data_IF_315329089295
#
_entry.id   IF_315329089295
#
_cell.length_a   1.000
_cell.length_b   1.000
_cell.length_c   1.000
_cell.angle_alpha   90.00
_cell.angle_beta   90.00
_cell.angle_gamma   90.00
#
_symmetry.space_group_name_H-M   'P 1'
#
loop_
_entity.id
_entity.type
_entity.pdbx_description
1 polymer ?
#
# COMPACT_ATOMS: atom_id res chain seq x y z
N UNK A 1 37.63 -9.83 24.17
CA UNK A 1 37.41 -10.84 23.23
C UNK A 1 36.21 -11.67 22.37
N UNK A 2 35.05 -11.21 22.45
CA UNK A 2 34.76 -10.38 20.91
C UNK A 2 33.37 -10.05 21.17
N UNK A 3 32.67 -9.17 21.63
CA UNK A 3 31.23 -8.76 21.12
C UNK A 3 30.50 -8.78 19.75
N UNK A 4 30.22 -10.05 19.49
CA UNK A 4 30.07 -10.07 18.10
C UNK A 4 28.23 -10.44 17.96
N UNK A 5 27.73 -9.14 18.44
CA UNK A 5 26.14 -8.83 18.32
C UNK A 5 26.09 -7.37 18.41
N UNK A 6 25.83 -6.68 17.28
CA UNK A 6 25.13 -5.19 17.11
C UNK A 6 25.72 -4.57 15.55
N UNK A 7 26.98 -5.06 14.96
CA UNK A 7 26.71 -4.16 13.46
C UNK A 7 25.60 -4.91 12.89
N UNK A 8 24.70 -4.67 12.88
CA UNK A 8 24.20 -5.15 11.71
C UNK A 8 24.16 -4.41 11.06
N UNK A 9 24.35 -5.00 9.52
CA UNK A 9 25.09 -4.80 8.36
C UNK A 9 25.20 -3.47 7.66
N UNK A 10 25.14 -1.97 8.03
CA UNK A 10 24.68 -1.08 7.59
C UNK A 10 25.92 -0.56 6.31
N UNK A 11 27.03 -1.51 6.29
CA UNK A 11 27.30 -1.72 4.84
C UNK A 11 26.64 -2.44 3.70
N UNK A 12 26.36 -3.19 4.02
CA UNK A 12 25.02 -4.19 3.24
C UNK A 12 23.82 -3.35 3.09
N UNK A 13 23.22 -2.56 3.86
CA UNK A 13 21.96 -2.06 4.04
C UNK A 13 22.42 -0.54 3.25
N UNK A 14 23.20 -0.30 2.99
CA UNK A 14 23.49 0.74 2.16
C UNK A 14 23.34 0.25 0.81
N UNK A 15 24.26 -0.50 0.46
CA UNK A 15 24.33 -1.25 -0.58
C UNK A 15 22.89 -1.26 -1.63
N UNK A 16 22.22 -2.09 -0.88
CA UNK A 16 21.17 -2.45 -0.64
C UNK A 16 19.94 -1.14 -1.51
N UNK A 17 19.65 -0.23 -0.37
CA UNK A 17 19.29 1.06 -0.59
C UNK A 17 19.92 1.96 -1.66
N UNK A 18 21.06 2.18 -2.31
CA UNK A 18 21.44 2.53 -3.30
C UNK A 18 21.61 1.75 -4.39
N UNK A 19 21.25 0.49 -4.76
CA UNK A 19 20.75 -0.20 -5.66
C UNK A 19 19.53 0.19 -5.83
N UNK A 20 18.42 0.17 -5.22
CA UNK A 20 17.17 0.25 -5.18
C UNK A 20 17.08 1.75 -5.51
N UNK A 21 17.50 2.77 -4.96
CA UNK A 21 18.08 4.15 -5.44
C UNK A 21 18.01 3.89 -7.20
N UNK A 22 19.28 3.58 -7.54
CA UNK A 22 19.64 3.62 -8.94
C UNK A 22 18.95 2.82 -9.95
N UNK A 23 18.37 1.87 -9.38
CA UNK A 23 16.88 1.18 -10.27
C UNK A 23 15.55 1.68 -10.35
N UNK A 24 15.55 2.30 -9.27
CA UNK A 24 14.08 3.54 -9.73
C UNK A 24 14.31 4.67 -10.29
N UNK A 25 15.59 5.18 -10.33
CA UNK A 25 16.32 6.29 -11.38
C UNK A 25 16.82 5.20 -12.67
N UNK A 26 16.81 4.67 -12.77
CA UNK A 26 17.16 4.49 -14.21
C UNK A 26 16.15 4.02 -14.72
N UNK A 27 14.99 3.19 -14.18
CA UNK A 27 13.87 2.47 -14.95
C UNK A 27 12.59 3.52 -14.74
N UNK A 28 12.86 4.43 -14.19
CA UNK A 28 11.31 5.94 -13.91
C UNK A 28 10.94 6.20 -15.73
N UNK A 29 11.80 6.12 -16.53
CA UNK A 29 10.98 6.49 -17.82
C UNK A 29 9.88 4.87 -18.10
N UNK A 30 10.55 3.83 -17.77
CA UNK A 30 10.32 2.62 -18.72
C UNK A 30 9.02 2.16 -17.22
N UNK A 31 9.07 2.37 -16.52
CA UNK A 31 7.68 1.28 -15.25
C UNK A 31 6.64 2.36 -14.91
N UNK A 32 5.82 2.10 -14.65
CA UNK A 32 4.43 2.31 -15.11
C UNK A 32 4.87 2.59 -13.77
N UNK A 33 4.58 2.30 -12.41
CA UNK A 33 4.27 2.40 -10.83
C UNK A 33 5.42 3.23 -10.76
N UNK A 34 6.91 3.44 -11.09
CA UNK A 34 7.35 4.55 -10.45
C UNK A 34 7.09 5.86 -11.11
N UNK A 35 6.70 5.51 -12.56
CA UNK A 35 6.08 6.97 -13.06
C UNK A 35 5.37 7.88 -12.14
N UNK A 36 4.04 7.31 -11.51
CA UNK A 36 2.67 7.34 -11.11
C UNK A 36 2.83 7.99 -9.39
N UNK A 37 4.03 6.52 -8.80
CA UNK A 37 4.25 7.09 -7.96
C UNK A 37 5.50 8.21 -7.41
N UNK A 38 5.86 8.54 -8.46
CA UNK A 38 7.06 10.00 -8.21
C UNK A 38 6.26 11.29 -8.64
N UNK A 39 5.08 11.40 -9.26
CA UNK A 39 4.24 12.33 -9.34
C UNK A 39 3.78 12.81 -8.34
N UNK A 40 3.65 14.32 -7.48
CA UNK A 40 2.89 14.80 -6.67
C UNK A 40 1.46 15.05 -6.36
N UNK A 41 0.88 14.47 -8.05
CA UNK A 41 -0.38 14.15 -8.00
C UNK A 41 -1.29 13.44 -7.54
N UNK A 42 -1.58 12.64 -7.17
CA UNK A 42 -2.68 11.36 -6.35
C UNK A 42 -2.50 10.74 -7.81
N UNK A 43 -1.87 9.78 -8.69
CA UNK A 43 -2.11 9.08 -9.48
C UNK A 43 -2.36 7.90 -8.64
N UNK A 44 -3.13 6.98 -9.30
CA UNK A 44 -3.65 5.76 -8.81
C UNK A 44 -2.74 4.65 -9.23
N UNK A 45 -1.75 4.19 -8.68
CA UNK A 45 -0.86 2.85 -9.52
C UNK A 45 -1.72 1.66 -9.03
N UNK A 46 -2.03 0.52 -10.01
CA UNK A 46 -3.04 -0.41 -10.06
C UNK A 46 -1.98 -1.87 -9.40
N UNK A 47 -2.73 -2.47 -9.13
CA UNK A 47 -1.98 -4.09 -8.75
C UNK A 47 -1.18 -4.50 -9.04
N UNK A 48 -1.57 -4.79 -10.52
CA UNK A 48 -0.89 -5.25 -11.55
C UNK A 48 0.50 -4.18 -12.09
N UNK A 49 0.57 -3.02 -11.67
CA UNK A 49 1.88 -2.31 -11.91
C UNK A 49 2.61 -2.07 -10.84
N UNK A 50 2.48 -2.53 -9.67
CA UNK A 50 2.52 -2.62 -8.46
C UNK A 50 3.21 -4.29 -8.00
N UNK A 51 2.66 -5.40 -9.16
CA UNK A 51 3.21 -6.95 -9.19
C UNK A 51 4.40 -6.58 -10.50
N UNK A 52 4.39 -6.09 -11.22
CA UNK A 52 5.43 -6.02 -12.29
C UNK A 52 6.58 -5.09 -11.67
N UNK A 53 6.41 -4.15 -10.87
CA UNK A 53 7.31 -4.05 -10.36
C UNK A 53 8.16 -5.21 -9.43
N UNK A 54 7.15 -6.18 -8.78
CA UNK A 54 8.16 -6.42 -8.00
C UNK A 54 8.54 -7.81 -8.45
N UNK A 55 7.93 -8.23 -10.01
CA UNK A 55 8.56 -9.48 -10.73
C UNK A 55 9.57 -8.59 -11.27
N UNK A 56 9.90 -7.56 -11.45
CA UNK A 56 11.27 -7.28 -12.51
C UNK A 56 12.26 -6.76 -11.18
N UNK A 57 12.06 -6.46 -9.99
CA UNK A 57 13.07 -6.50 -9.17
C UNK A 57 13.64 -7.75 -8.55
N UNK A 58 13.11 -8.42 -8.56
CA UNK A 58 12.85 -10.09 -8.31
C UNK A 58 14.01 -10.62 -9.01
N UNK A 59 14.45 -10.60 -10.31
CA UNK A 59 14.83 -11.09 -11.50
C UNK A 59 16.66 -10.66 -11.25
N UNK A 60 17.54 -11.80 -11.32
CA UNK A 60 18.91 -11.22 -11.59
C UNK A 60 19.11 -10.08 -12.80
N UNK A 61 20.15 -8.80 -12.39
CA UNK A 61 21.05 -9.38 -11.23
C UNK A 61 20.45 -8.43 -9.92
N UNK A 62 19.22 -8.06 -9.92
CA UNK A 62 18.72 -7.17 -8.75
C UNK A 62 18.23 -8.65 -7.67
N UNK A 63 17.60 -9.13 -7.95
CA UNK A 63 17.37 -10.55 -6.57
C UNK A 63 16.43 -9.71 -5.49
N UNK A 64 16.45 -8.61 -5.45
CA UNK A 64 15.56 -7.97 -4.48
C UNK A 64 14.04 -8.15 -4.54
N UNK A 65 13.58 -8.02 -3.08
CA UNK A 65 12.06 -8.07 -2.91
C UNK A 65 11.78 -6.97 -1.48
N UNK A 66 10.58 -6.43 -1.14
CA UNK A 66 9.94 -5.54 -0.72
C UNK A 66 10.55 -5.25 0.79
N UNK A 67 10.85 -6.64 1.30
CA UNK A 67 10.76 -7.16 2.74
C UNK A 67 12.26 -6.80 2.64
N UNK A 68 13.34 -7.10 1.92
CA UNK A 68 14.82 -7.23 1.35
C UNK A 68 15.00 -5.35 1.94
N UNK A 69 14.49 -4.68 0.93
CA UNK A 69 14.48 -2.90 0.37
C UNK A 69 13.90 -2.37 2.03
N UNK A 70 12.67 -3.15 3.03
CA UNK A 70 12.02 -2.35 4.23
C UNK A 70 13.28 -2.51 4.89
N UNK A 71 13.91 -3.97 4.84
CA UNK A 71 15.00 -4.14 6.53
C UNK A 71 15.95 -2.93 6.00
N UNK A 72 16.97 -2.64 5.11
CA UNK A 72 17.78 -2.22 4.81
C UNK A 72 17.46 -0.95 4.64
N UNK A 73 16.47 -0.36 4.75
CA UNK A 73 15.86 1.13 5.57
C UNK A 73 16.08 1.40 6.73
N UNK A 74 15.31 0.35 7.49
CA UNK A 74 15.13 0.10 8.80
C UNK A 74 16.81 0.24 9.93
N UNK A 75 17.83 -0.61 9.11
CA UNK A 75 18.76 -0.56 9.48
C UNK A 75 19.69 0.79 9.52
N UNK A 76 19.35 1.86 8.24
CA UNK A 76 20.38 3.00 7.82
C UNK A 76 19.42 4.32 8.33
N UNK A 77 17.75 4.25 8.38
CA UNK A 77 17.11 5.38 8.58
C UNK A 77 15.94 4.98 9.81
N UNK A 78 16.34 4.13 10.42
CA UNK A 78 15.48 3.69 11.62
C UNK A 78 14.41 4.77 12.28
N UNK A 79 15.03 5.82 12.57
CA UNK A 79 13.80 7.27 13.26
C UNK A 79 12.67 7.71 11.97
N UNK A 80 12.87 7.58 10.23
CA UNK A 80 11.95 7.30 9.72
C UNK A 80 11.49 6.36 8.97
N UNK A 81 11.02 5.49 9.90
CA UNK A 81 10.69 4.06 9.20
C UNK A 81 9.58 3.32 10.07
N UNK A 82 8.75 3.19 9.85
CA UNK A 82 7.92 2.43 10.62
C UNK A 82 8.63 0.81 10.64
N UNK A 83 8.60 -0.10 11.78
CA UNK A 83 8.67 -1.50 11.81
C UNK A 83 7.39 -1.79 11.26
N UNK A 84 7.38 -3.12 10.82
CA UNK A 84 6.10 -4.14 10.61
C UNK A 84 6.75 -5.32 10.74
N UNK A 85 5.78 -6.45 11.44
CA UNK A 85 6.47 -7.88 11.57
C UNK A 85 6.57 -8.45 9.62
N UNK A 86 5.80 -8.33 8.96
CA UNK A 86 5.75 -8.62 7.54
C UNK A 86 5.40 -7.54 6.50
N UNK A 87 5.63 -6.97 5.75
CA UNK A 87 5.33 -6.90 4.27
C UNK A 87 5.01 -7.38 3.16
N UNK A 88 3.93 -6.64 2.55
CA UNK A 88 2.99 -6.66 1.17
C UNK A 88 3.86 -6.49 0.15
N UNK A 89 2.99 -6.96 -0.96
CA UNK A 89 3.42 -6.30 -2.25
C UNK A 89 2.84 -5.18 -1.77
N UNK A 90 2.02 -4.28 -1.37
CA UNK A 90 1.60 -2.79 -1.49
C UNK A 90 2.44 -2.08 -0.82
N UNK A 91 3.34 -2.60 0.05
CA UNK A 91 4.25 -2.00 0.36
C UNK A 91 5.59 -1.46 -0.17
N UNK A 92 5.60 -1.87 -1.61
CA UNK A 92 6.33 -0.94 -2.76
C UNK A 92 5.73 0.08 -3.35
N UNK A 93 4.55 0.41 -3.20
CA UNK A 93 3.97 1.64 -2.35
C UNK A 93 4.92 2.88 -2.26
N UNK A 94 4.74 2.99 -0.95
CA UNK A 94 5.55 3.07 0.51
C UNK A 94 6.93 3.34 -0.03
N UNK A 95 7.45 2.05 -0.60
CA UNK A 95 9.30 2.10 -0.70
C UNK A 95 9.43 2.73 -1.91
N UNK A 96 8.92 3.11 -3.11
CA UNK A 96 8.73 4.08 -4.10
C UNK A 96 8.96 5.44 -3.31
N UNK A 97 7.47 5.65 -2.75
CA UNK A 97 7.32 7.28 -2.44
C UNK A 97 8.28 7.82 -2.31
N UNK A 98 8.90 7.05 -0.66
CA UNK A 98 9.87 7.48 0.10
C UNK A 98 11.14 7.47 0.02
N UNK A 99 11.53 6.68 -1.30
CA UNK A 99 12.59 6.73 -1.63
C UNK A 99 12.76 7.91 -2.88
N UNK A 100 11.78 8.03 -3.41
CA UNK A 100 11.89 9.62 -4.41
C UNK A 100 11.53 10.60 -3.82
N UNK A 101 11.51 10.74 -2.01
CA UNK A 101 11.10 11.55 -1.51
C UNK A 101 10.15 12.29 -1.55
N UNK A 102 8.64 11.85 -1.79
CA UNK A 102 7.45 11.94 -2.11
C UNK A 102 6.70 12.02 -0.54
N UNK A 103 7.25 10.94 -0.14
CA UNK A 103 6.95 10.92 1.41
C UNK A 103 8.11 11.21 2.62
N UNK A 104 7.86 11.88 3.11
CA UNK A 104 9.14 12.23 4.79
C UNK A 104 9.45 10.58 5.17
N UNK A 105 8.95 9.75 5.80
CA UNK A 105 8.25 8.49 6.19
C UNK A 105 8.15 7.21 5.52
N UNK A 106 8.61 6.48 5.71
CA UNK A 106 8.60 5.12 5.54
C UNK A 106 7.35 4.57 6.52
N UNK A 107 6.17 4.10 5.96
CA UNK A 107 5.05 3.55 6.77
C UNK A 107 4.51 2.77 5.74
N UNK A 108 4.13 1.47 6.71
CA UNK A 108 3.29 0.40 5.97
C UNK A 108 2.21 0.87 4.80
N UNK A 109 1.71 0.36 3.90
CA UNK A 109 1.05 0.91 3.22
C UNK A 109 -0.34 1.07 3.64
N UNK A 110 -0.96 -0.67 4.30
CA UNK A 110 -1.83 -0.89 4.82
C UNK A 110 -2.13 0.08 6.24
N UNK A 111 -0.88 0.64 6.73
CA UNK A 111 -0.87 1.86 8.14
C UNK A 111 -2.00 3.38 7.13
N UNK A 112 -1.00 3.74 6.16
CA UNK A 112 -1.35 4.55 5.85
C UNK A 112 -3.30 4.30 5.11
N UNK A 113 -3.29 3.36 4.63
CA UNK A 113 -4.72 3.14 4.09
C UNK A 113 -5.67 3.08 5.28
N UNK A 114 -5.44 2.72 6.65
CA UNK A 114 -6.19 2.68 7.98
C UNK A 114 -6.33 3.96 8.30
N UNK A 115 -5.21 4.95 8.27
CA UNK A 115 -4.86 6.39 8.41
C UNK A 115 -6.22 7.31 7.81
N UNK A 116 -6.00 7.08 6.15
CA UNK A 116 -6.77 7.49 5.82
C UNK A 116 -8.77 7.18 5.67
N UNK A 117 -8.83 6.20 5.80
CA UNK A 117 -9.82 5.44 6.08
C UNK A 117 -10.68 6.10 7.57
N UNK A 118 -10.01 6.24 8.58
CA UNK A 118 -10.67 6.67 9.45
C UNK A 118 -10.89 8.52 9.64
N UNK A 119 -10.03 9.10 8.64
CA UNK A 119 -10.20 10.23 8.34
C UNK A 119 -11.53 10.88 7.69
N UNK A 120 -11.40 9.87 6.82
CA UNK A 120 -12.65 9.79 5.90
C UNK A 120 -14.27 9.73 6.00
N UNK A 121 -14.04 8.69 7.52
CA UNK A 121 -15.46 8.36 8.18
C UNK A 121 -15.22 9.66 9.10
N UNK A 122 -14.53 9.99 9.54
CA UNK A 122 -14.30 11.56 10.44
C UNK A 122 -15.37 12.45 9.44
N UNK A 123 -15.01 12.83 8.71
CA UNK A 123 -15.57 13.38 7.45
C UNK A 123 -16.68 13.20 7.06
N UNK A 124 -17.31 12.26 7.05
CA UNK A 124 -18.69 11.65 6.70
C UNK A 124 -19.27 11.56 7.96
N UNK A 125 -18.65 11.56 9.35
CA UNK A 125 -19.79 12.34 10.57
C UNK A 125 -19.93 13.54 10.12
N UNK A 126 -18.70 13.97 9.93
CA UNK A 126 -19.00 15.57 10.22
C UNK A 126 -20.09 16.13 8.85
N UNK A 127 -20.19 15.81 7.74
CA UNK A 127 -21.47 15.81 6.83
C UNK A 127 -22.88 15.44 7.07
N UNK A 128 -22.68 14.83 8.36
CA UNK A 128 -24.10 14.23 9.05
C UNK A 128 -24.55 12.65 8.37
N UNK A 129 -23.28 11.95 7.39
CA UNK A 129 -23.77 10.42 7.34
C UNK A 129 -23.21 10.19 8.48
N UNK A 130 -24.22 8.70 8.57
CA UNK A 130 -23.80 8.01 9.95
C UNK A 130 -24.13 6.54 9.00
N UNK A 131 -23.30 5.22 9.10
CA UNK A 131 -23.21 4.32 8.85
C UNK A 131 -24.07 2.70 10.15
N UNK A 132 -24.72 2.59 9.23
CA UNK A 132 -25.06 0.79 10.22
C UNK A 132 -23.93 0.13 10.56
N UNK A 133 -23.66 -0.67 11.27
CA UNK A 133 -23.31 -1.51 11.32
C UNK A 133 -23.15 -2.65 10.68
N UNK A 134 -24.04 -3.02 9.77
CA UNK A 134 -23.89 -3.37 8.26
C UNK A 134 -22.92 -3.05 7.51
N UNK A 135 -23.34 -2.07 7.06
CA UNK A 135 -22.67 -1.04 6.27
C UNK A 135 -21.14 -1.11 6.47
N UNK A 136 -21.16 -0.35 7.51
CA UNK A 136 -19.47 -0.68 8.35
C UNK A 136 -18.86 -1.93 7.75
N UNK A 137 -19.90 -3.17 8.17
CA UNK A 137 -18.72 -4.13 7.86
C UNK A 137 -18.64 -4.40 6.42
N UNK A 138 -19.05 -3.93 5.72
CA UNK A 138 -18.79 -3.67 4.13
C UNK A 138 -17.55 -2.83 4.25
N UNK A 139 -17.50 -1.04 4.53
CA UNK A 139 -16.50 -0.91 4.37
C UNK A 139 -15.09 -0.98 4.67
N UNK A 140 -15.29 -1.58 6.19
CA UNK A 140 -13.84 -2.35 6.61
C UNK A 140 -13.32 -3.32 6.28
N UNK A 141 -14.53 -3.75 5.50
CA UNK A 141 -13.56 -5.21 4.49
C UNK A 141 -13.09 -5.10 3.37
N UNK A 142 -13.72 -3.64 2.64
CA UNK A 142 -13.04 -3.11 1.62
C UNK A 142 -11.82 -2.45 1.43
N UNK A 143 -11.74 -1.60 2.79
CA UNK A 143 -11.00 -1.31 3.51
C UNK A 143 -9.00 -2.15 3.47
N UNK A 144 -9.78 -3.46 3.60
CA UNK A 144 -9.12 -4.54 4.32
C UNK A 144 -8.35 -4.89 2.70
N UNK A 145 -9.20 -5.38 1.88
CA UNK A 145 -8.80 -5.31 0.34
C UNK A 145 -7.83 -4.49 0.18
N UNK A 146 -8.06 -3.27 -0.26
CA UNK A 146 -7.46 -2.13 -0.96
C UNK A 146 -6.24 -2.02 -0.17
N UNK A 147 -5.92 -2.04 1.10
CA UNK A 147 -4.84 -2.06 2.14
C UNK A 147 -3.66 -3.46 1.17
N UNK A 148 -4.38 -4.46 1.05
CA UNK A 148 -3.60 -5.32 -0.02
C UNK A 148 -3.41 -5.58 -1.14
N UNK A 149 -4.24 -5.29 -1.98
CA UNK A 149 -4.14 -4.92 -3.34
C UNK A 149 -4.31 -3.54 -4.07
N UNK A 150 -3.96 -2.31 -3.33
CA UNK A 150 -4.31 -0.89 -3.75
C UNK A 150 -5.33 -0.64 -4.37
N UNK A 151 -6.62 -1.34 -4.09
CA UNK A 151 -7.49 -0.75 -4.86
C UNK A 151 -8.40 -1.96 -4.77
N UNK A 152 -9.77 -1.94 -4.72
CA UNK A 152 -11.03 -3.16 -5.19
C UNK A 152 -12.04 -2.47 -5.99
N UNK A 153 -12.16 -3.54 -6.79
CA UNK A 153 -13.32 -3.70 -7.97
C UNK A 153 -14.94 -4.47 -7.18
N UNK A 154 -15.84 -4.04 -8.13
CA UNK A 154 -17.04 -4.90 -8.31
C UNK A 154 -16.81 -6.51 -8.04
N UNK A 155 -15.79 -7.35 -8.73
CA UNK A 155 -16.23 -8.20 -8.88
C UNK A 155 -15.53 -8.81 -7.55
N UNK A 156 -14.49 -7.95 -7.02
CA UNK A 156 -14.12 -8.94 -5.59
C UNK A 156 -15.18 -8.84 -4.68
N UNK A 157 -16.10 -8.15 -4.98
CA UNK A 157 -16.90 -8.63 -3.83
C UNK A 157 -17.65 -10.47 -4.12
N UNK A 158 -17.41 -10.63 -4.69
CA UNK A 158 -17.30 -12.06 -5.43
C UNK A 158 -16.62 -13.08 -4.82
N UNK A 159 -15.97 -12.53 -4.31
CA UNK A 159 -15.06 -12.99 -3.26
C UNK A 159 -15.07 -13.52 -1.64
N UNK A 160 -14.35 -14.31 -0.64
CA UNK A 160 -14.84 -14.04 0.35
C UNK A 160 -13.76 -13.04 0.97
N UNK A 161 -14.08 -12.12 2.28
CA UNK A 161 -15.68 -13.02 3.08
C UNK A 161 -16.68 -12.09 2.68
N UNK A 162 -16.52 -11.70 1.27
CA UNK A 162 -17.81 -10.59 1.23
C UNK A 162 -18.84 -12.37 0.51
N UNK A 163 -18.56 -12.60 0.24
CA UNK A 163 -19.70 -14.15 -0.49
C UNK A 163 -20.04 -14.93 1.06
N UNK A 164 -19.43 -14.24 2.17
CA UNK A 164 -20.60 -14.83 3.42
C UNK A 164 -21.68 -13.98 3.72
N UNK A 165 -21.24 -12.68 2.83
CA UNK A 165 -23.17 -11.66 3.08
C UNK A 165 -24.10 -11.61 1.93
N UNK A 166 -23.59 -12.64 1.31
CA UNK A 166 -24.17 -13.00 -0.03
C UNK A 166 -23.28 -11.91 -1.29
N UNK A 167 -21.90 -11.34 -1.30
CA UNK A 167 -21.52 -10.96 -2.07
C UNK A 167 -21.95 -9.61 -2.88
N UNK A 168 -21.61 -9.26 -3.59
CA UNK A 168 -22.25 -8.29 -5.25
C UNK A 168 -23.82 -8.36 -4.45
N UNK A 169 -24.59 -8.61 -4.52
CA UNK A 169 -25.80 -8.80 -4.23
C UNK A 169 -26.04 -8.47 -2.59
N UNK A 170 -25.42 -8.80 -1.55
CA UNK A 170 -25.23 -8.58 -0.10
C UNK A 170 -24.82 -6.92 0.14
N UNK A 171 -24.07 -6.73 -0.73
CA UNK A 171 -23.49 -5.20 -0.86
C UNK A 171 -24.90 -4.28 -1.07
N UNK A 172 -25.29 -4.76 -2.34
CA UNK A 172 -26.41 -3.69 -2.79
C UNK A 172 -27.71 -4.02 -1.83
N UNK A 173 -27.94 -4.72 -0.90
CA UNK A 173 -29.01 -5.31 0.16
C UNK A 173 -28.38 -4.28 0.94
N UNK A 174 -26.95 -4.23 1.42
CA UNK A 174 -26.90 -3.14 2.69
C UNK A 174 -26.57 -2.12 2.60
N UNK A 175 -25.61 -1.87 1.85
CA UNK A 175 -25.95 -0.08 0.82
C UNK A 175 -26.32 0.31 -0.07
N UNK A 176 -26.99 -0.48 -0.18
CA UNK A 176 -28.14 0.44 -1.55
C UNK A 176 -27.31 0.93 -2.95
N UNK A 177 -28.33 1.62 -3.52
CA UNK A 177 -27.54 2.43 -4.58
C UNK A 177 -26.41 3.20 -4.54
N UNK A 178 -25.94 3.50 -3.68
CA UNK A 178 -24.62 4.07 -2.80
C UNK A 178 -23.32 2.99 -2.98
N UNK A 179 -23.74 1.47 -3.40
CA UNK A 179 -22.29 0.65 -3.12
C UNK A 179 -21.51 0.97 -4.41
N UNK A 180 -21.88 1.22 -5.83
CA UNK A 180 -21.07 1.77 -6.62
C UNK A 180 -20.19 2.62 -6.27
N UNK A 181 -20.57 3.84 -5.90
CA UNK A 181 -20.13 5.67 -5.53
C UNK A 181 -19.40 4.95 -4.42
N UNK A 182 -19.70 3.78 -3.10
CA UNK A 182 -18.69 3.74 -1.95
C UNK A 182 -17.71 3.16 -3.00
N UNK A 183 -17.59 2.33 -3.06
CA UNK A 183 -15.60 1.24 -3.84
C UNK A 183 -15.25 2.55 -4.77
N UNK A 184 -15.90 3.36 -5.63
CA UNK A 184 -15.17 4.12 -6.27
C UNK A 184 -14.86 5.61 -5.44
N UNK A 185 -15.17 5.79 -4.51
CA UNK A 185 -14.76 7.00 -3.33
C UNK A 185 -14.16 6.45 -2.61
N UNK A 186 -13.63 5.16 -2.09
CA UNK A 186 -12.73 4.53 -1.17
C UNK A 186 -11.17 4.30 -1.85
N UNK A 187 -11.49 3.95 -3.26
CA UNK A 187 -10.48 3.70 -4.36
C UNK A 187 -10.26 5.21 -4.41
N UNK A 188 -10.53 6.08 -4.55
CA UNK A 188 -10.10 7.27 -4.13
C UNK A 188 -9.24 8.10 -2.81
N UNK A 189 -10.05 7.76 -2.56
CA UNK A 189 -9.30 8.48 -0.79
C UNK A 189 -8.52 7.92 -0.12
N UNK A 190 -8.19 6.61 -0.17
CA UNK A 190 -7.60 5.55 0.15
C UNK A 190 -6.10 5.33 -0.67
N UNK A 191 -6.01 5.16 -1.60
CA UNK A 191 -5.21 5.09 -2.42
C UNK A 191 -4.44 5.98 -3.32
N UNK A 192 -5.25 6.91 -2.89
CA UNK A 192 -4.56 8.75 -3.08
C UNK A 192 -2.45 8.58 -2.79
#
# INVERSE_FOLDING_TARGET
LIDAHGVVDTSRAKSVVESWRAYLDEHRAEITAIQLLAEPRDRRVSFHDIQELADRIARPPYNSTPDLIWNAYVAIEAPNVRRTPAHTLTDLVSLVRYTVGADAELVPYADLVRERYAAWLAQQEQAGVTFSEAERWWLDRMVSVIASSAGINASDLDDAPFTERGGTDGALRDLGDRAADLIEELNMELTA
#
